data_IF_004646476734
#
_entry.id   IF_004646476734
#
_cell.length_a   1.000
_cell.length_b   1.000
_cell.length_c   1.000
_cell.angle_alpha   90.00
_cell.angle_beta   90.00
_cell.angle_gamma   90.00
#
_symmetry.space_group_name_H-M   'P 1'
#
loop_
_entity.id
_entity.type
_entity.pdbx_description
1 polymer ?
#
# COMPACT_ATOMS: atom_id res chain seq x y z
N UNK A 1 28.83 -23.20 6.96
CA UNK A 1 27.76 -23.63 6.66
C UNK A 1 26.91 -22.08 7.00
N UNK A 2 26.87 -20.87 6.09
CA UNK A 2 26.12 -19.74 6.53
C UNK A 2 24.62 -19.77 7.17
N UNK A 3 24.32 -19.86 8.25
CA UNK A 3 22.64 -19.46 8.61
C UNK A 3 22.07 -18.39 8.30
N UNK A 4 21.61 -18.70 7.23
CA UNK A 4 20.56 -17.57 6.34
C UNK A 4 19.62 -16.69 7.69
N UNK A 5 19.85 -15.93 7.44
CA UNK A 5 19.32 -14.91 8.44
C UNK A 5 17.71 -14.60 8.26
N UNK A 6 16.97 -14.63 9.48
CA UNK A 6 15.24 -14.50 9.68
C UNK A 6 14.45 -13.79 8.50
N UNK A 7 15.70 -12.55 7.54
CA UNK A 7 15.05 -11.90 6.47
C UNK A 7 15.08 -12.76 5.16
N UNK A 8 16.72 -13.45 4.71
CA UNK A 8 16.85 -14.55 4.18
C UNK A 8 15.79 -15.49 3.48
N UNK A 9 15.39 -15.83 4.74
CA UNK A 9 14.23 -17.15 5.25
C UNK A 9 12.54 -16.61 4.24
N UNK A 10 12.61 -15.04 4.16
CA UNK A 10 11.10 -14.34 3.63
C UNK A 10 11.25 -14.72 2.11
N UNK A 11 12.57 -14.34 1.75
CA UNK A 11 12.73 -14.21 0.32
C UNK A 11 12.33 -15.50 -0.60
N UNK A 12 13.67 -15.98 0.05
CA UNK A 12 13.57 -17.45 -0.66
C UNK A 12 12.16 -17.84 -0.34
N UNK A 13 11.39 -18.23 0.63
CA UNK A 13 10.09 -18.25 0.67
C UNK A 13 8.75 -17.95 -0.46
N UNK A 14 8.88 -16.86 -0.95
CA UNK A 14 8.17 -16.43 -1.90
C UNK A 14 8.93 -16.48 -3.76
N UNK A 15 8.08 -16.57 -4.55
CA UNK A 15 8.73 -16.92 -6.05
C UNK A 15 7.65 -15.87 -6.66
N UNK A 16 8.80 -14.87 -6.88
CA UNK A 16 8.22 -13.41 -7.56
C UNK A 16 7.81 -14.16 -9.17
N UNK A 17 6.73 -13.94 -9.83
CA UNK A 17 6.36 -14.35 -11.05
C UNK A 17 6.14 -12.85 -12.12
N UNK A 18 5.41 -12.18 -11.96
CA UNK A 18 5.50 -11.03 -12.87
C UNK A 18 4.90 -9.59 -11.78
N UNK A 19 5.40 -8.55 -12.67
CA UNK A 19 5.25 -7.51 -12.21
C UNK A 19 4.06 -6.61 -12.10
N UNK A 20 3.31 -6.56 -10.92
CA UNK A 20 1.81 -5.64 -11.33
C UNK A 20 2.18 -4.25 -11.08
N UNK A 21 3.09 -3.47 -10.56
CA UNK A 21 3.51 -2.03 -10.20
C UNK A 21 4.81 -1.90 -10.65
N UNK A 22 5.29 -0.86 -10.95
CA UNK A 22 6.75 0.28 -10.29
C UNK A 22 6.09 1.45 -10.35
N UNK A 23 6.97 1.58 -9.42
CA UNK A 23 7.32 3.52 -8.60
C UNK A 23 7.74 3.90 -7.94
N UNK A 24 7.89 5.38 -7.81
CA UNK A 24 8.63 5.41 -6.66
C UNK A 24 9.25 5.18 -5.32
N UNK A 25 7.69 4.32 -4.89
CA UNK A 25 7.84 3.45 -3.32
C UNK A 25 8.39 2.28 -3.94
N UNK A 26 9.49 1.88 -5.21
CA UNK A 26 9.20 0.43 -5.22
C UNK A 26 8.85 -0.11 -6.21
N UNK A 27 8.91 -2.03 -6.95
CA UNK A 27 8.44 -2.64 -7.44
C UNK A 27 7.54 -3.74 -6.91
N UNK A 28 6.02 -3.80 -7.14
CA UNK A 28 5.42 -4.43 -7.06
C UNK A 28 4.90 -5.98 -7.66
N UNK A 29 5.33 -7.21 -7.58
CA UNK A 29 5.47 -8.38 -7.93
C UNK A 29 4.16 -9.11 -7.74
N UNK A 30 3.52 -10.20 -8.43
CA UNK A 30 2.85 -10.90 -7.61
C UNK A 30 3.45 -12.15 -7.93
N UNK A 31 3.45 -13.07 -6.67
CA UNK A 31 4.10 -13.75 -6.25
C UNK A 31 3.57 -14.67 -5.27
N UNK A 32 3.92 -16.61 -5.50
CA UNK A 32 3.63 -17.75 -4.67
C UNK A 32 4.39 -17.89 -3.81
N UNK A 33 3.19 -17.94 -2.71
CA UNK A 33 4.34 -18.72 -1.49
C UNK A 33 4.24 -20.15 -1.42
N UNK A 34 5.62 -20.41 -1.31
CA UNK A 34 6.01 -22.12 -1.56
C UNK A 34 5.73 -22.83 0.11
N UNK A 35 5.13 -22.66 0.61
CA UNK A 35 4.64 -23.09 1.72
C UNK A 35 3.37 -23.52 1.56
N UNK A 36 2.47 -22.32 0.96
CA UNK A 36 1.03 -22.14 0.79
C UNK A 36 0.55 -22.86 -0.25
N UNK A 37 1.46 -22.11 -1.64
CA UNK A 37 1.10 -22.87 -2.73
C UNK A 37 0.03 -21.09 -3.04
N UNK A 38 -0.19 -20.65 -1.98
CA UNK A 38 -0.86 -19.14 -2.47
C UNK A 38 -0.42 -18.03 -3.20
N UNK A 39 -1.19 -17.25 -4.13
CA UNK A 39 -0.52 -16.06 -4.36
C UNK A 39 -0.86 -14.58 -3.61
N UNK A 40 0.30 -14.25 -3.54
CA UNK A 40 0.35 -13.08 -2.94
C UNK A 40 0.82 -12.10 -3.68
N UNK A 41 0.72 -10.56 -3.12
CA UNK A 41 1.44 -9.33 -3.72
C UNK A 41 2.77 -9.16 -2.95
N UNK A 42 3.85 -8.98 -3.47
CA UNK A 42 5.49 -8.98 -2.95
C UNK A 42 5.50 -7.71 -3.32
N UNK A 43 6.13 -6.43 -2.21
CA UNK A 43 6.29 -4.93 -2.61
C UNK A 43 7.63 -5.17 -2.60
N UNK A 44 8.66 -4.92 -3.22
CA UNK A 44 9.99 -4.50 -3.07
C UNK A 44 10.54 -3.49 -3.59
N UNK A 45 11.28 -3.03 -1.99
CA UNK A 45 11.81 -1.53 -1.79
C UNK A 45 13.18 -2.02 -1.77
N UNK A 46 13.65 -1.09 -2.93
CA UNK A 46 15.58 -1.12 -3.22
C UNK A 46 15.78 0.50 -2.17
N UNK A 47 16.55 -0.13 -1.20
CA UNK A 47 17.52 1.33 -0.77
C UNK A 47 18.53 1.28 -1.91
N UNK A 48 18.59 2.43 -2.40
CA UNK A 48 19.84 3.20 -3.43
C UNK A 48 20.80 3.54 -2.43
N UNK A 49 21.89 3.19 -2.91
CA UNK A 49 23.26 4.47 -2.14
C UNK A 49 23.65 5.72 -2.93
N UNK A 50 23.47 6.05 -2.00
CA UNK A 50 23.40 7.58 -2.35
C UNK A 50 24.65 7.61 -3.00
N UNK A 51 25.57 8.54 -3.63
CA UNK A 51 26.77 9.57 -4.21
C UNK A 51 27.74 8.94 -3.27
N UNK A 52 27.87 9.17 -1.92
CA UNK A 52 28.66 8.84 -0.87
C UNK A 52 28.96 7.18 -0.46
N UNK A 53 27.44 6.56 -1.61
CA UNK A 53 27.84 4.98 -0.68
C UNK A 53 27.56 4.91 0.29
N UNK A 54 26.52 5.65 0.91
CA UNK A 54 25.71 5.47 2.46
C UNK A 54 24.00 4.90 1.86
N UNK A 55 24.01 3.70 2.40
CA UNK A 55 22.32 3.08 2.35
C UNK A 55 21.01 3.91 3.09
N UNK A 56 20.49 5.02 1.75
CA UNK A 56 19.69 5.96 2.02
C UNK A 56 18.84 4.71 2.47
N UNK A 57 18.35 4.30 3.60
CA UNK A 57 17.13 4.01 4.39
C UNK A 57 15.93 4.26 4.11
N UNK A 58 15.01 4.29 3.15
CA UNK A 58 13.66 4.43 2.96
C UNK A 58 12.91 4.25 4.11
N UNK A 59 12.77 5.30 4.93
CA UNK A 59 12.04 5.12 6.42
C UNK A 59 10.34 4.61 5.88
N UNK A 60 10.55 5.40 4.83
CA UNK A 60 8.89 4.45 4.67
C UNK A 60 8.32 3.34 4.41
N UNK A 61 9.20 2.23 4.56
CA UNK A 61 9.06 0.79 4.86
C UNK A 61 8.17 0.43 6.16
N UNK A 62 9.33 0.99 7.15
CA UNK A 62 8.76 0.36 8.25
C UNK A 62 7.81 0.77 8.78
N UNK A 63 7.58 2.34 8.44
CA UNK A 63 6.56 3.12 8.74
C UNK A 63 5.29 2.52 7.57
N UNK A 64 4.96 1.75 6.87
CA UNK A 64 4.00 0.87 5.85
C UNK A 64 3.96 -0.38 6.43
N UNK A 65 4.90 -0.99 7.01
CA UNK A 65 5.09 -2.35 7.60
C UNK A 65 4.37 -1.64 8.87
N UNK A 66 4.42 -1.08 9.91
CA UNK A 66 4.11 -0.53 11.30
C UNK A 66 2.52 -0.51 11.00
N UNK A 67 2.22 0.70 10.19
CA UNK A 67 1.00 0.97 9.77
C UNK A 67 0.06 -0.14 9.56
N UNK A 68 0.31 -1.15 8.50
CA UNK A 68 -0.37 -2.23 8.21
C UNK A 68 -0.22 -3.11 9.08
N UNK A 69 0.23 -3.14 10.14
CA UNK A 69 0.36 -4.22 11.87
C UNK A 69 -0.61 -3.76 12.80
N UNK A 70 -0.72 -2.63 12.54
CA UNK A 70 -1.93 -1.69 13.21
C UNK A 70 -3.25 -2.26 12.84
N UNK A 71 -3.18 -1.87 11.34
CA UNK A 71 -4.40 -2.32 10.46
C UNK A 71 -5.08 -3.12 10.63
N UNK A 72 -4.05 -4.50 10.90
CA UNK A 72 -4.42 -6.02 10.81
C UNK A 72 -5.67 -6.58 11.38
N UNK A 73 -6.39 -6.85 10.41
CA UNK A 73 -7.71 -7.92 10.49
C UNK A 73 -8.61 -7.25 10.47
N UNK A 74 -8.47 -5.99 10.05
CA UNK A 74 -9.86 -5.04 9.34
C UNK A 74 -10.45 -6.11 7.44
N UNK A 75 -11.49 -6.16 6.96
CA UNK A 75 -11.53 -6.58 6.34
C UNK A 75 -11.42 -5.98 4.88
N UNK A 76 -12.11 -4.52 5.32
CA UNK A 76 -11.65 -3.60 4.15
C UNK A 76 -10.09 -2.86 4.15
N UNK A 77 -8.77 -3.15 4.39
CA UNK A 77 -7.53 -2.92 4.26
C UNK A 77 -6.75 -4.01 3.93
N UNK A 78 -5.91 -3.90 3.03
CA UNK A 78 -4.94 -4.68 2.43
C UNK A 78 -4.51 -5.86 3.88
N UNK A 79 -3.93 -6.98 3.74
CA UNK A 79 -3.65 -7.77 4.81
C UNK A 79 -2.11 -8.05 4.97
N UNK A 80 -0.96 -7.70 5.56
CA UNK A 80 0.22 -8.03 5.95
C UNK A 80 0.48 -9.52 6.26
N UNK A 81 1.33 -10.46 5.34
CA UNK A 81 2.02 -11.92 5.41
C UNK A 81 2.91 -11.95 5.62
N UNK A 82 3.88 -10.88 5.41
CA UNK A 82 5.18 -11.31 5.96
C UNK A 82 5.89 -9.98 5.59
N UNK A 83 7.37 -9.88 6.46
CA UNK A 83 7.73 -8.71 5.76
C UNK A 83 9.62 -8.87 6.64
N UNK A 84 10.22 -8.45 5.56
CA UNK A 84 12.12 -8.81 5.97
C UNK A 84 12.82 -7.68 5.00
N UNK A 85 14.35 -7.60 5.70
CA UNK A 85 15.04 -6.71 5.17
C UNK A 85 16.42 -7.52 4.99
N UNK A 86 16.98 -7.38 3.48
CA UNK A 86 17.95 -8.60 3.43
C UNK A 86 19.25 -7.14 3.59
N UNK A 87 20.85 -8.19 3.60
CA UNK A 87 22.08 -7.60 3.91
C UNK A 87 22.39 -6.44 3.20
N UNK A 88 21.78 -6.81 1.67
CA UNK A 88 22.24 -5.53 0.91
C UNK A 88 21.35 -4.50 0.81
N UNK A 89 20.01 -4.60 1.97
CA UNK A 89 19.45 -3.00 2.07
C UNK A 89 18.22 -3.08 0.80
N UNK A 90 17.85 -4.64 0.39
CA UNK A 90 16.80 -4.72 -0.16
C UNK A 90 15.54 -5.09 0.97
N UNK A 91 14.17 -4.34 0.38
CA UNK A 91 13.15 -4.75 1.90
C UNK A 91 11.98 -5.25 1.04
N UNK A 92 11.36 -5.86 1.70
CA UNK A 92 10.32 -7.28 1.10
C UNK A 92 9.06 -6.67 2.29
N UNK A 93 7.56 -6.15 1.36
CA UNK A 93 6.71 -6.35 1.82
C UNK A 93 5.84 -7.46 1.30
N UNK A 94 5.27 -8.39 2.04
CA UNK A 94 4.26 -9.49 1.48
C UNK A 94 2.93 -9.28 1.61
N UNK A 95 1.96 -9.20 1.40
CA UNK A 95 0.67 -8.88 1.33
C UNK A 95 -0.23 -10.03 0.75
N UNK A 96 -1.47 -9.86 0.92
CA UNK A 96 -2.43 -10.89 0.31
C UNK A 96 -2.77 -9.98 -1.27
N UNK A 97 -2.95 -11.08 -1.84
CA UNK A 97 -3.45 -10.99 -3.62
C UNK A 97 -4.59 -10.25 -3.46
N UNK A 98 -5.43 -9.32 -4.05
CA UNK A 98 -6.83 -9.04 -4.16
C UNK A 98 -7.04 -8.72 -5.60
N UNK A 99 -6.35 -8.50 -5.94
CA UNK A 99 -6.80 -8.08 -7.68
C UNK A 99 -6.66 -6.64 -8.22
N UNK A 100 -7.42 -5.98 -9.22
CA UNK A 100 -7.10 -4.76 -9.61
C UNK A 100 -7.15 -4.02 -9.01
N UNK A 101 -6.71 -2.84 -9.02
CA UNK A 101 -7.10 -1.14 -8.52
C UNK A 101 -8.65 -0.81 -9.09
N UNK A 102 -9.07 -0.50 -7.99
CA UNK A 102 -10.70 0.33 -8.09
C UNK A 102 -10.60 1.63 -9.51
N UNK A 103 -9.69 1.67 -9.55
CA UNK A 103 -8.74 2.80 -11.28
C UNK A 103 -8.64 1.80 -12.17
N UNK A 104 -8.22 0.73 -12.27
CA UNK A 104 -8.55 -0.29 -13.58
C UNK A 104 -9.86 -0.94 -13.75
N UNK A 105 -10.65 -0.92 -12.81
CA UNK A 105 -12.20 -1.37 -13.12
C UNK A 105 -13.38 -0.07 -13.16
N UNK A 106 -12.97 1.18 -13.23
CA UNK A 106 -13.38 2.14 -13.42
C UNK A 106 -13.49 2.65 -14.82
N UNK A 107 -12.02 2.43 -15.27
CA UNK A 107 -11.83 2.04 -16.61
C UNK A 107 -12.14 1.46 -17.75
N UNK A 108 -11.79 0.52 -17.21
CA UNK A 108 -12.46 -0.97 -17.91
C UNK A 108 -14.22 -0.47 -18.14
N UNK A 109 -15.13 -0.60 -16.97
CA UNK A 109 -16.32 0.11 -17.31
C UNK A 109 -16.65 1.26 -17.98
N UNK A 110 -15.61 2.64 -18.26
CA UNK A 110 -15.87 3.80 -18.75
C UNK A 110 -16.39 3.93 -20.29
N UNK A 111 -15.66 2.23 -20.73
CA UNK A 111 -16.05 1.91 -22.54
C UNK A 111 -17.58 1.61 -22.26
N UNK A 112 -18.38 1.46 -21.81
CA UNK A 112 -19.38 1.20 -21.46
C UNK A 112 -20.27 1.77 -20.73
N UNK A 113 -21.37 2.65 -21.20
CA UNK A 113 -22.70 3.78 -20.89
C UNK A 113 -23.53 3.98 -19.99
N UNK A 114 -22.40 2.57 -19.23
CA UNK A 114 -23.27 1.96 -17.24
C UNK A 114 -22.73 2.84 -16.30
N UNK A 115 -23.21 4.20 -15.86
CA UNK A 115 -23.05 4.34 -14.71
C UNK A 115 -23.47 3.19 -13.44
N UNK A 116 -22.81 3.39 -12.15
CA UNK A 116 -22.65 1.94 -11.27
C UNK A 116 -23.71 3.31 -10.94
N UNK A 117 -24.84 2.03 -10.22
CA UNK A 117 -26.26 2.54 -9.40
C UNK A 117 -25.48 3.83 -7.78
N UNK A 118 -26.37 4.12 -7.10
CA UNK A 118 -26.42 4.44 -6.07
C UNK A 118 -26.26 3.66 -4.79
N UNK A 119 -27.02 2.46 -4.74
CA UNK A 119 -26.67 1.18 -4.12
C UNK A 119 -25.35 0.68 -3.81
N UNK A 120 -24.55 0.65 -5.55
CA UNK A 120 -23.33 0.16 -5.70
C UNK A 120 -21.98 1.11 -4.87
N UNK A 121 -22.35 2.65 -4.68
CA UNK A 121 -21.62 3.23 -4.66
C UNK A 121 -22.23 3.68 -3.27
N UNK A 122 -23.10 3.25 -2.64
CA UNK A 122 -23.54 3.36 -0.99
C UNK A 122 -22.47 2.18 -0.36
N UNK A 123 -22.66 1.08 -0.75
CA UNK A 123 -21.95 -0.32 -0.39
C UNK A 123 -20.45 -0.14 -0.15
N UNK A 124 -19.90 0.33 -1.63
CA UNK A 124 -18.28 0.75 -1.64
C UNK A 124 -17.87 1.79 -0.45
N UNK A 125 -18.51 3.11 -0.64
CA UNK A 125 -18.31 4.06 0.63
C UNK A 125 -18.46 3.42 1.87
N UNK A 126 -19.70 2.69 2.41
CA UNK A 126 -19.35 2.27 3.50
C UNK A 126 -18.37 1.43 3.53
N UNK A 127 -17.55 0.73 2.67
CA UNK A 127 -16.58 -0.38 2.67
C UNK A 127 -15.59 0.39 3.07
N UNK A 128 -14.90 1.23 2.30
CA UNK A 128 -13.82 2.86 2.63
C UNK A 128 -13.84 3.41 4.06
N UNK A 129 -15.02 3.80 4.27
CA UNK A 129 -15.04 4.76 5.07
C UNK A 129 -15.19 3.47 6.41
N UNK A 130 -15.61 2.42 6.21
CA UNK A 130 -14.96 1.74 7.55
C UNK A 130 -13.74 1.30 7.57
N UNK A 131 -13.03 1.10 6.26
CA UNK A 131 -11.30 1.02 6.42
C UNK A 131 -10.79 2.12 6.89
N UNK A 132 -11.12 3.12 6.48
CA UNK A 132 -10.79 4.74 6.93
C UNK A 132 -10.99 5.21 8.58
N UNK A 133 -11.94 4.46 9.26
CA UNK A 133 -12.39 4.59 10.55
C UNK A 133 -11.13 3.89 11.33
N UNK A 134 -10.83 2.49 10.84
CA UNK A 134 -10.23 1.87 11.70
C UNK A 134 -8.39 2.07 11.30
N UNK A 135 -7.80 3.02 10.71
CA UNK A 135 -6.95 3.82 9.95
C UNK A 135 -6.94 4.69 11.51
N UNK A 136 -7.87 5.49 11.29
CA UNK A 136 -8.08 6.58 12.56
C UNK A 136 -8.51 6.46 13.88
N UNK A 137 -9.49 5.17 13.68
CA UNK A 137 -9.33 4.82 15.70
C UNK A 137 -7.65 4.78 15.84
N UNK A 138 -7.21 4.06 15.17
CA UNK A 138 -5.39 3.64 15.20
C UNK A 138 -4.33 4.75 15.20
N UNK A 139 -5.08 6.01 15.67
CA UNK A 139 -4.09 7.39 15.27
C UNK A 139 -3.02 6.99 13.82
N UNK A 140 -3.87 6.65 12.82
CA UNK A 140 -3.05 6.75 11.33
C UNK A 140 -3.71 7.49 10.57
N UNK A 141 -3.08 8.28 9.75
CA UNK A 141 -4.13 9.00 8.82
C UNK A 141 -3.49 8.70 7.38
N UNK A 142 -4.24 8.10 6.54
CA UNK A 142 -3.29 7.97 4.95
C UNK A 142 -2.45 8.42 3.92
N UNK A 143 -3.51 9.75 4.22
CA UNK A 143 -2.84 10.84 3.31
C UNK A 143 -2.96 10.73 1.83
N UNK A 144 -3.16 9.76 0.99
CA UNK A 144 -3.17 9.41 -0.27
C UNK A 144 -4.63 8.03 -0.57
N UNK A 145 -5.34 8.40 -0.15
CA UNK A 145 -6.37 7.72 -0.24
C UNK A 145 -7.48 8.04 -1.84
N UNK A 146 -6.74 7.40 -3.20
CA UNK A 146 -7.74 7.31 -3.78
C UNK A 146 -7.70 6.30 -4.56
N UNK A 147 -8.43 6.01 -5.83
CA UNK A 147 -8.90 4.55 -6.81
C UNK A 147 -7.72 3.99 -6.75
N UNK A 148 -6.74 4.39 -7.20
CA UNK A 148 -5.74 3.78 -7.32
C UNK A 148 -4.89 2.76 -6.37
N UNK A 149 -4.88 3.33 -4.76
CA UNK A 149 -5.08 2.70 -3.68
C UNK A 149 -5.99 2.32 -2.90
N UNK A 150 -7.13 1.59 -3.73
CA UNK A 150 -7.76 0.94 -3.26
C UNK A 150 -7.57 -0.20 -4.26
N UNK A 151 -8.00 -1.77 -4.03
CA UNK A 151 -7.90 -3.04 -4.52
C UNK A 151 -9.49 -3.32 -4.83
N UNK A 152 -10.08 -4.24 -5.45
CA UNK A 152 -11.09 -4.76 -5.80
C UNK A 152 -10.95 -5.84 -5.69
N UNK A 153 -11.62 -6.96 -4.99
CA UNK A 153 -11.59 -8.46 -5.01
C UNK A 153 -12.39 -9.18 -5.66
N UNK A 154 -12.22 -10.54 -6.08
CA UNK A 154 -13.24 -11.06 -6.91
C UNK A 154 -15.06 -10.73 -6.65
N UNK A 155 -15.03 -10.74 -5.32
CA UNK A 155 -16.54 -10.67 -5.27
C UNK A 155 -17.03 -9.16 -5.14
N UNK A 156 -16.04 -8.30 -5.69
CA UNK A 156 -16.31 -6.62 -5.67
C UNK A 156 -16.25 -6.03 -4.38
N UNK A 157 -15.84 -6.54 -3.70
CA UNK A 157 -15.35 -6.14 -2.20
C UNK A 157 -13.80 -4.67 -2.37
N UNK A 158 -14.22 -3.94 -1.77
CA UNK A 158 -12.94 -2.94 -1.58
C UNK A 158 -11.99 -3.19 -0.44
N UNK A 159 -10.51 -2.92 -1.04
CA UNK A 159 -9.81 -3.21 0.13
C UNK A 159 -8.82 -2.24 -0.11
N UNK A 160 -8.32 -1.18 0.96
CA UNK A 160 -7.28 -0.24 1.06
C UNK A 160 -6.11 -0.81 1.18
N UNK A 161 -5.35 -0.01 -0.14
CA UNK A 161 -3.94 -0.58 0.11
C UNK A 161 -2.99 1.04 0.31
N UNK A 162 -1.80 0.73 0.14
CA UNK A 162 -0.09 1.36 0.16
C UNK A 162 -0.18 2.27 1.15
N UNK A 163 0.21 1.87 2.25
CA UNK A 163 0.27 2.86 3.68
C UNK A 163 1.60 3.38 3.53
N UNK A 164 2.55 3.70 2.17
CA UNK A 164 3.33 4.58 2.55
C UNK A 164 3.92 5.87 2.63
N UNK A 165 2.59 6.07 2.55
CA UNK A 165 2.66 7.76 2.58
C UNK A 165 1.86 8.24 4.09
N UNK A 166 1.90 7.04 5.02
CA UNK A 166 0.86 7.23 6.34
C UNK A 166 1.42 8.11 7.08
N UNK A 167 0.44 8.38 7.97
CA UNK A 167 1.39 9.28 9.13
C UNK A 167 0.74 9.46 10.91
N UNK A 168 1.12 9.29 11.45
CA UNK A 168 0.35 9.47 13.13
C UNK A 168 -0.14 10.61 13.24
N UNK A 169 -0.99 10.81 13.53
CA UNK A 169 -1.85 12.10 14.43
C UNK A 169 -1.80 12.10 15.26
N UNK A 170 -0.48 11.69 15.92
CA UNK A 170 0.33 12.20 17.36
C UNK A 170 1.62 13.07 16.66
N UNK A 171 2.05 12.95 15.65
CA UNK A 171 3.06 13.49 14.94
C UNK A 171 2.81 15.37 15.37
N UNK A 172 3.59 16.30 15.04
CA UNK A 172 3.28 17.53 15.54
C UNK A 172 2.59 18.10 14.31
N UNK A 173 1.84 19.22 14.56
CA UNK A 173 1.41 19.75 12.85
C UNK A 173 2.93 20.39 11.86
N UNK A 174 2.61 20.91 11.00
CA UNK A 174 1.43 20.77 10.63
C UNK A 174 1.39 19.46 9.26
N UNK A 175 -0.13 19.17 9.13
CA UNK A 175 -0.14 18.14 8.44
C UNK A 175 -0.62 18.36 7.41
N UNK A 176 0.05 19.54 6.71
CA UNK A 176 -0.70 20.23 5.20
C UNK A 176 0.55 19.85 4.25
N UNK A 177 1.80 18.94 4.68
CA UNK A 177 2.80 19.42 4.14
C UNK A 177 2.20 18.40 2.51
N UNK A 178 3.31 19.18 1.53
CA UNK A 178 2.22 18.60 -0.03
C UNK A 178 2.66 17.34 -0.38
N UNK A 179 1.38 16.44 0.05
CA UNK A 179 1.88 14.57 -0.37
C UNK A 179 0.79 14.53 -0.85
N UNK A 180 1.26 13.13 -1.55
CA UNK A 180 -0.15 12.31 -2.41
C UNK A 180 -0.62 12.64 -3.51
N UNK A 181 -1.85 12.54 -4.90
CA UNK A 181 -2.13 13.34 -5.48
C UNK A 181 -2.97 14.09 -5.83
N UNK A 182 -2.86 14.78 -6.35
CA UNK A 182 -2.92 16.65 -6.48
C UNK A 182 -4.55 16.76 -6.43
N UNK A 183 -5.38 15.69 -7.19
CA UNK A 183 -6.47 15.83 -7.65
C UNK A 183 -7.63 15.06 -6.75
N UNK A 184 -6.97 14.45 -5.97
CA UNK A 184 -7.56 13.84 -4.10
C UNK A 184 -6.98 14.51 -2.96
N UNK A 185 -6.13 15.36 -3.14
CA UNK A 185 -5.94 16.56 -1.86
C UNK A 185 -7.06 17.04 -0.89
N UNK A 186 -7.16 17.42 0.04
CA UNK A 186 -7.67 18.45 0.07
C UNK A 186 -7.53 19.73 0.29
N UNK A 187 -8.36 20.87 0.29
CA UNK A 187 -7.73 22.59 -0.04
C UNK A 187 -6.88 22.53 1.26
N UNK A 188 -6.65 22.33 2.10
CA UNK A 188 -5.90 22.47 3.02
C UNK A 188 -4.16 22.10 2.71
N UNK A 189 -4.39 21.05 2.51
CA UNK A 189 -2.71 20.63 1.45
C UNK A 189 -3.13 21.65 0.38
N UNK A 190 -3.41 21.62 -0.50
CA UNK A 190 -3.16 22.44 -1.77
C UNK A 190 -3.00 23.66 -1.85
N UNK A 191 -3.21 24.28 -0.45
CA UNK A 191 -2.83 25.42 -0.46
C UNK A 191 -1.02 25.17 0.40
N UNK A 192 -0.86 24.29 1.02
CA UNK A 192 0.47 23.63 1.67
C UNK A 192 1.14 23.54 0.06
N UNK A 193 0.90 23.01 -0.84
CA UNK A 193 2.09 23.70 -2.52
C UNK A 193 2.19 24.00 -3.01
N UNK A 194 1.38 25.94 -2.56
CA UNK A 194 1.13 27.05 -3.08
C UNK A 194 1.95 27.47 -2.57
N UNK A 195 3.00 27.67 -1.66
CA UNK A 195 3.30 28.22 -0.48
C UNK A 195 4.71 28.40 -0.23
N UNK A 196 5.28 26.75 -1.07
CA UNK A 196 6.40 26.57 -1.29
C UNK A 196 7.25 26.72 -2.51
#
# INVERSE_FOLDING_TARGET
MAMATASSVVISRFVKLDELASGGCGVVYRARDRRSGEIVAMKCIRSYRDDCGELVDRSDFDREVAAMEVCRGHPYIVQPRAHGRCDDGEAVLVMEFVGPTLRQVLRRERGGRTRRSELEVRVAMRQLLSGAKRMHDAGLMHRDLKPDNVLVDARGNLKICDLGLSQSTASPPPYSNPIGTRWYCAPEILLGFLNN
#
